data_IF_147133760253
#
_entry.id   IF_147133760253
#
_cell.length_a   1.000
_cell.length_b   1.000
_cell.length_c   1.000
_cell.angle_alpha   90.00
_cell.angle_beta   90.00
_cell.angle_gamma   90.00
#
_symmetry.space_group_name_H-M   'P 1'
#
loop_
_entity.id
_entity.type
_entity.pdbx_description
1 polymer ?
#
# COMPACT_ATOMS: atom_id res chain seq x y z
N UNK A 1 -1.37 -13.51 -13.08
CA UNK A 1 -1.68 -13.72 -12.35
C UNK A 1 -2.19 -12.31 -11.82
N UNK A 2 -1.86 -11.65 -11.32
CA UNK A 2 -1.98 -10.05 -10.94
C UNK A 2 -2.68 -9.57 -11.71
N UNK A 3 -2.50 -9.30 -13.21
CA UNK A 3 -3.35 -8.67 -14.22
C UNK A 3 -4.71 -9.24 -14.12
N UNK A 4 -4.95 -10.63 -14.20
CA UNK A 4 -5.91 -11.56 -14.65
C UNK A 4 -6.88 -11.40 -13.48
N UNK A 5 -6.77 -11.46 -11.98
CA UNK A 5 -7.23 -10.95 -11.16
C UNK A 5 -7.86 -9.28 -10.99
N UNK A 6 -7.07 -8.30 -11.56
CA UNK A 6 -7.78 -7.18 -12.34
C UNK A 6 -8.83 -7.01 -13.13
N UNK A 7 -8.59 -7.87 -14.53
CA UNK A 7 -9.49 -7.88 -15.28
C UNK A 7 -11.05 -8.22 -15.10
N UNK A 8 -10.52 -9.93 -13.80
CA UNK A 8 -11.95 -10.27 -13.23
C UNK A 8 -12.92 -9.38 -12.22
N UNK A 9 -12.64 -8.48 -12.00
CA UNK A 9 -13.79 -7.20 -11.27
C UNK A 9 -14.58 -6.98 -12.12
N UNK A 10 -15.94 -6.42 -12.27
CA UNK A 10 -17.14 -6.61 -12.71
C UNK A 10 -16.78 -4.68 -13.32
N UNK A 11 -17.32 -4.07 -14.26
CA UNK A 11 -17.19 -2.98 -13.88
C UNK A 11 -18.03 -1.96 -13.11
N UNK A 12 -19.03 -2.83 -12.37
CA UNK A 12 -20.14 -1.84 -11.53
C UNK A 12 -18.99 -2.00 -10.31
N UNK A 13 -18.22 -2.87 -9.97
CA UNK A 13 -17.31 -2.90 -8.47
C UNK A 13 -16.26 -1.72 -8.92
N UNK A 14 -15.89 -1.01 -10.10
CA UNK A 14 -15.19 -0.22 -10.03
C UNK A 14 -15.09 1.26 -10.02
N UNK A 15 -16.43 1.40 -9.71
CA UNK A 15 -16.96 2.94 -9.49
C UNK A 15 -17.01 3.59 -8.10
N UNK A 16 -16.78 2.28 -7.28
CA UNK A 16 -16.79 3.11 -6.26
C UNK A 16 -15.25 3.15 -5.14
N UNK A 17 -14.40 2.28 -6.28
CA UNK A 17 -12.68 2.43 -5.54
C UNK A 17 -12.65 3.95 -5.67
N UNK A 18 -12.13 4.39 -4.55
CA UNK A 18 -11.25 6.22 -4.33
C UNK A 18 -9.93 6.07 -5.81
N UNK A 19 -10.14 6.01 -7.09
CA UNK A 19 -9.20 6.35 -8.07
C UNK A 19 -8.22 7.43 -7.15
N UNK A 20 -6.75 6.99 -7.34
CA UNK A 20 -6.07 7.63 -6.47
C UNK A 20 -5.75 7.68 -4.75
N UNK A 21 -6.37 6.63 -4.35
CA UNK A 21 -6.13 6.26 -3.03
C UNK A 21 -5.18 5.19 -2.79
N UNK A 22 -4.78 5.36 -1.49
CA UNK A 22 -3.81 3.74 -1.08
C UNK A 22 -5.01 2.73 -0.99
N UNK A 23 -6.27 2.49 -1.24
CA UNK A 23 -7.23 1.51 -1.17
C UNK A 23 -6.82 0.58 -2.38
N UNK A 24 -6.36 1.05 -3.55
CA UNK A 24 -6.44 0.21 -4.82
C UNK A 24 -4.99 -0.64 -4.94
N UNK A 25 -4.34 -0.31 -4.23
CA UNK A 25 -2.81 -0.70 -4.09
C UNK A 25 -2.95 -1.99 -3.13
N UNK A 26 -3.83 -1.39 -2.08
CA UNK A 26 -3.77 -2.11 -1.23
C UNK A 26 -4.92 -3.60 -1.44
N UNK A 27 -5.93 -3.58 -2.19
CA UNK A 27 -6.72 -4.42 -2.88
C UNK A 27 -5.67 -4.96 -3.42
N UNK A 28 -4.71 -4.69 -4.48
CA UNK A 28 -4.13 -5.27 -5.81
C UNK A 28 -3.09 -6.30 -4.86
N UNK A 29 -2.24 -5.96 -3.73
CA UNK A 29 -1.41 -6.44 -3.05
C UNK A 29 -1.57 -7.60 -2.03
N UNK A 30 -3.15 -7.18 -1.20
CA UNK A 30 -4.14 -8.38 -0.50
C UNK A 30 -4.15 -9.05 -1.72
N UNK A 31 -4.76 -8.97 -2.76
CA UNK A 31 -5.31 -10.07 -3.36
C UNK A 31 -4.43 -11.08 -3.99
N UNK A 32 -3.10 -10.28 -4.27
CA UNK A 32 -1.92 -11.19 -4.64
C UNK A 32 -1.43 -12.07 -3.41
N UNK A 33 -1.38 -11.35 -2.53
CA UNK A 33 -0.88 -12.24 -1.23
C UNK A 33 -2.03 -13.56 -0.86
N UNK A 34 -3.22 -13.11 -0.67
CA UNK A 34 -4.05 -14.21 -0.73
C UNK A 34 -4.85 -15.08 -1.74
N UNK A 35 -4.55 -14.95 -2.84
CA UNK A 35 -4.53 -15.39 -4.55
C UNK A 35 -6.06 -15.34 -4.22
N UNK A 36 -7.02 -14.14 -4.37
CA UNK A 36 -8.21 -13.73 -4.30
C UNK A 36 -8.65 -12.57 -4.53
N UNK A 37 -9.96 -12.32 -4.75
CA UNK A 37 -10.62 -10.79 -5.21
C UNK A 37 -11.44 -10.53 -3.76
N UNK A 38 -11.54 -9.09 -3.27
CA UNK A 38 -11.96 -9.00 -2.27
C UNK A 38 -13.65 -9.62 -2.94
N UNK A 39 -14.48 -9.76 -1.84
CA UNK A 39 -16.02 -9.68 -1.70
C UNK A 39 -16.86 -8.93 -1.10
N UNK A 40 -16.13 -7.98 -0.67
CA UNK A 40 -16.74 -6.51 -0.33
C UNK A 40 -15.76 -5.31 -0.61
N UNK A 41 -15.93 -4.39 -1.26
CA UNK A 41 -15.18 -3.18 -1.18
C UNK A 41 -16.02 -1.89 -0.81
N UNK A 42 -15.85 -1.44 0.10
CA UNK A 42 -16.86 -0.06 0.98
C UNK A 42 -17.06 1.04 0.07
N UNK A 43 -18.91 0.45 -0.54
CA UNK A 43 -19.41 1.54 -0.88
C UNK A 43 -20.79 2.08 -0.16
N UNK A 44 -20.04 1.36 1.10
CA UNK A 44 -21.86 1.90 2.03
C UNK A 44 -21.54 2.53 3.64
N UNK A 45 -20.01 2.57 3.97
CA UNK A 45 -19.45 3.17 4.72
C UNK A 45 -19.16 1.63 5.96
N UNK A 46 -19.11 0.40 5.35
CA UNK A 46 -18.16 -0.26 5.56
C UNK A 46 -17.09 -0.80 5.77
N UNK A 47 -16.31 -1.71 6.24
CA UNK A 47 -14.60 -1.18 6.31
C UNK A 47 -13.99 -1.88 4.39
N UNK A 48 -13.04 -0.92 4.65
CA UNK A 48 -12.58 -1.26 3.25
C UNK A 48 -12.16 -1.84 2.16
N UNK A 49 -12.13 -3.33 2.84
CA UNK A 49 -11.89 -4.20 1.65
C UNK A 49 -12.22 -5.81 2.49
N UNK A 50 -13.06 -6.60 2.58
CA UNK A 50 -13.29 -8.14 2.75
C UNK A 50 -12.79 -9.07 1.99
N UNK A 51 -12.47 -9.79 2.57
CA UNK A 51 -12.12 -11.27 1.30
C UNK A 51 -12.80 -12.56 2.50
N UNK A 52 -13.36 -12.63 1.38
CA UNK A 52 -14.20 -14.51 2.49
C UNK A 52 -12.75 -15.76 1.91
N UNK A 53 -12.52 -16.44 3.16
CA UNK A 53 -11.34 -17.48 3.36
C UNK A 53 -11.74 -18.75 3.36
N UNK A 54 -13.18 -19.39 2.95
CA UNK A 54 -13.65 -20.16 3.64
C UNK A 54 -13.47 -21.98 2.58
N UNK A 55 -12.70 -21.47 1.63
CA UNK A 55 -12.26 -22.15 1.17
C UNK A 55 -10.85 -21.87 -0.25
N UNK A 56 -9.86 -21.64 0.11
CA UNK A 56 -8.68 -20.92 -0.27
C UNK A 56 -8.03 -22.03 -1.60
N UNK A 57 -8.08 -21.26 -2.58
CA UNK A 57 -7.28 -22.04 -3.62
C UNK A 57 -6.16 -22.76 -3.40
N UNK A 58 -5.51 -21.77 -2.52
CA UNK A 58 -3.90 -22.27 -1.88
C UNK A 58 -4.02 -21.52 -0.51
N UNK A 59 -3.18 -22.46 0.92
CA UNK A 59 -3.77 -22.09 1.69
C UNK A 59 -3.05 -20.98 2.26
N UNK A 60 -3.83 -20.05 3.13
CA UNK A 60 -2.80 -18.54 3.22
C UNK A 60 -1.96 -18.82 4.19
N UNK A 61 -0.51 -18.16 4.03
CA UNK A 61 0.64 -18.61 5.07
C UNK A 61 0.57 -17.64 6.53
N UNK A 62 0.76 -19.02 7.43
CA UNK A 62 0.31 -17.64 8.85
C UNK A 62 0.82 -17.24 9.15
N UNK A 63 2.59 -16.36 8.59
CA UNK A 63 2.97 -15.47 8.40
C UNK A 63 2.23 -13.88 8.30
N UNK A 64 1.36 -14.09 7.69
CA UNK A 64 0.63 -13.22 7.29
C UNK A 64 -0.03 -12.32 8.27
N UNK A 65 -0.21 -13.56 9.12
CA UNK A 65 -1.37 -13.06 10.59
C UNK A 65 -2.81 -13.13 11.13
N UNK A 66 -2.72 -13.43 10.16
CA UNK A 66 -4.14 -13.82 9.42
C UNK A 66 -4.82 -14.36 10.78
N UNK A 67 -6.12 -14.57 11.48
CA UNK A 67 -6.35 -15.53 12.63
C UNK A 67 -7.00 -16.49 11.97
N UNK A 68 -7.41 -17.41 12.45
CA UNK A 68 -8.21 -18.41 11.62
C UNK A 68 -9.57 -18.44 11.78
N UNK A 69 -10.34 -17.44 10.62
CA UNK A 69 -11.59 -16.95 10.65
C UNK A 69 -12.02 -17.35 9.25
N UNK A 70 -13.14 -17.08 8.99
CA UNK A 70 -13.74 -17.30 7.47
C UNK A 70 -13.75 -16.21 6.18
N UNK A 71 -13.05 -15.30 7.01
CA UNK A 71 -13.37 -13.59 6.58
C UNK A 71 -12.21 -12.70 7.29
N UNK A 72 -11.50 -12.19 6.40
CA UNK A 72 -10.54 -10.84 6.79
C UNK A 72 -11.13 -9.32 6.12
N UNK A 73 -11.12 -8.67 7.05
CA UNK A 73 -11.18 -7.38 6.85
C UNK A 73 -9.99 -6.51 6.86
N UNK A 74 -10.39 -5.47 5.97
CA UNK A 74 -8.90 -4.55 5.93
C UNK A 74 -9.71 -3.52 6.08
N UNK A 75 -9.16 -2.84 6.66
CA UNK A 75 -9.20 -1.17 6.53
C UNK A 75 -8.23 -0.31 6.51
N UNK A 76 -7.97 0.11 5.01
CA UNK A 76 -7.01 1.27 4.25
C UNK A 76 -6.52 2.12 4.95
N UNK A 77 -5.08 2.61 4.98
CA UNK A 77 -5.24 4.10 5.86
C UNK A 77 -3.70 4.67 4.53
N UNK A 78 -3.47 5.41 4.07
CA UNK A 78 -2.36 6.32 3.66
C UNK A 78 -1.70 7.03 4.95
N UNK A 79 -0.29 7.07 5.23
CA UNK A 79 0.12 7.97 5.72
C UNK A 79 -0.15 9.27 5.54
N UNK A 80 -0.60 10.05 6.01
CA UNK A 80 -0.59 11.77 5.94
C UNK A 80 0.94 12.48 5.97
N UNK A 81 0.84 13.04 4.97
CA UNK A 81 2.00 14.04 4.73
C UNK A 81 1.59 15.10 3.77
N UNK A 82 3.18 15.71 3.57
CA UNK A 82 2.49 17.26 2.68
C UNK A 82 3.01 17.01 1.37
N UNK A 83 3.74 15.94 0.88
CA UNK A 83 4.12 16.03 -0.90
C UNK A 83 2.60 16.19 -1.75
N UNK A 84 1.59 15.48 -1.05
CA UNK A 84 0.39 15.43 -1.99
C UNK A 84 -0.68 16.97 -2.16
N UNK A 85 -0.43 17.29 -1.11
CA UNK A 85 -0.84 18.69 -0.41
C UNK A 85 -0.07 19.58 -1.25
N UNK A 86 0.88 19.61 -1.92
CA UNK A 86 2.14 20.51 -2.37
C UNK A 86 1.67 19.94 -4.23
N UNK A 87 1.37 18.68 -4.42
CA UNK A 87 1.40 18.11 -5.38
C UNK A 87 -0.13 18.46 -6.08
N UNK A 88 -1.14 18.49 -5.71
CA UNK A 88 -2.51 19.28 -6.08
C UNK A 88 -1.93 20.77 -5.66
N UNK A 89 -1.90 21.46 -5.22
CA UNK A 89 -1.12 22.79 -5.17
C UNK A 89 -1.02 23.36 -6.96
N UNK A 90 0.13 22.54 -7.05
CA UNK A 90 0.72 22.79 -8.72
C UNK A 90 -0.71 22.01 -10.08
N UNK A 91 -1.14 20.87 -10.01
CA UNK A 91 -2.39 21.12 -10.13
C UNK A 91 -3.16 21.98 -10.77
N UNK A 92 -4.03 22.45 -9.29
CA UNK A 92 -4.92 23.26 -9.33
C UNK A 92 -4.10 24.53 -9.77
N UNK A 93 -2.89 24.54 -9.86
CA UNK A 93 -2.26 26.30 -10.63
C UNK A 93 -2.19 25.94 -12.23
N UNK A 94 -1.78 24.58 -12.53
CA UNK A 94 -1.98 24.70 -13.77
C UNK A 94 -3.51 24.63 -14.40
N UNK A 95 -4.37 24.39 -13.66
CA UNK A 95 -5.70 23.56 -13.81
C UNK A 95 -6.45 25.45 -14.71
N UNK A 96 -5.95 26.36 -13.45
CA UNK A 96 -6.28 27.51 -13.25
C UNK A 96 -5.30 28.75 -14.28
N UNK A 97 -4.40 28.01 -15.63
CA UNK A 97 -3.93 28.87 -16.32
C UNK A 97 -2.89 29.42 -15.72
N UNK A 98 -2.29 29.44 -14.19
CA UNK A 98 -1.58 30.23 -13.39
C UNK A 98 -0.15 29.26 -13.57
N UNK A 99 1.15 29.44 -13.40
CA UNK A 99 2.26 28.93 -12.92
C UNK A 99 2.35 29.00 -11.59
N UNK A 100 2.89 27.23 -11.07
CA UNK A 100 2.75 27.22 -9.96
C UNK A 100 3.78 28.53 -9.26
N UNK A 101 3.44 28.52 -8.04
CA UNK A 101 4.30 29.58 -7.33
C UNK A 101 5.55 28.79 -6.62
N UNK A 102 5.71 27.77 -5.87
CA UNK A 102 6.17 26.41 -5.75
C UNK A 102 6.38 25.37 -6.80
N UNK A 103 7.42 25.36 -6.74
CA UNK A 103 8.07 24.19 -7.61
C UNK A 103 8.98 23.30 -7.18
N UNK A 104 9.28 23.24 -5.72
CA UNK A 104 10.31 22.59 -5.32
C UNK A 104 9.90 21.81 -3.94
N UNK A 105 10.05 20.59 -4.08
CA UNK A 105 9.47 19.89 -2.58
C UNK A 105 10.84 19.38 -1.95
N UNK A 106 10.79 19.73 -0.43
CA UNK A 106 11.86 19.20 0.53
C UNK A 106 11.26 18.17 1.24
N UNK A 107 11.88 16.71 1.30
CA UNK A 107 11.66 16.15 2.33
C UNK A 107 12.68 15.47 3.42
N UNK A 108 12.40 15.26 4.40
CA UNK A 108 13.40 14.59 5.38
C UNK A 108 13.38 13.61 5.21
N UNK A 109 14.60 12.82 4.85
CA UNK A 109 15.05 11.63 5.10
C UNK A 109 15.35 10.60 6.74
N UNK A 110 14.03 10.03 6.52
CA UNK A 110 13.37 9.16 7.95
C UNK A 110 13.75 7.31 8.07
N UNK A 111 14.08 7.24 9.14
CA UNK A 111 13.83 5.76 9.56
C UNK A 111 12.27 5.41 9.54
N UNK A 112 12.50 4.36 9.00
CA UNK A 112 10.75 3.57 8.94
C UNK A 112 10.40 3.42 10.49
N UNK A 113 11.34 3.36 11.25
CA UNK A 113 10.92 2.69 12.94
C UNK A 113 10.56 4.17 13.50
N UNK A 114 11.28 5.39 13.08
CA UNK A 114 10.37 6.79 13.37
C UNK A 114 8.97 6.79 12.72
N UNK A 115 8.72 6.49 11.64
CA UNK A 115 7.44 6.76 10.72
C UNK A 115 6.43 5.98 11.77
N UNK A 116 6.94 4.67 12.12
CA UNK A 116 5.94 4.03 12.81
C UNK A 116 5.12 4.06 14.06
N UNK A 117 6.11 4.44 14.72
CA UNK A 117 6.47 5.19 16.55
C UNK A 117 5.94 6.42 16.43
N UNK A 118 6.29 7.39 15.23
CA UNK A 118 5.61 8.41 15.49
C UNK A 118 4.09 8.56 14.56
N UNK A 119 4.05 8.87 13.40
CA UNK A 119 2.91 9.23 12.74
C UNK A 119 2.00 7.88 12.20
N UNK A 120 2.08 6.97 12.25
CA UNK A 120 1.73 5.45 11.89
C UNK A 120 1.26 4.85 13.39
N UNK A 121 1.76 5.15 14.56
CA UNK A 121 0.84 4.80 15.50
C UNK A 121 -0.33 5.47 15.70
N UNK A 122 -0.28 6.84 15.34
CA UNK A 122 -1.81 7.15 15.27
C UNK A 122 -2.76 6.85 14.43
N UNK A 123 -2.22 6.79 13.15
CA UNK A 123 -3.02 6.16 11.96
C UNK A 123 -3.80 4.54 12.28
N UNK A 124 -2.43 3.82 12.92
CA UNK A 124 -2.90 2.36 13.22
C UNK A 124 -3.81 2.37 14.22
N UNK A 125 -4.08 3.58 15.75
CA UNK A 125 -5.34 3.77 16.30
C UNK A 125 -6.49 4.29 15.96
N UNK A 126 -6.57 4.77 14.41
CA UNK A 126 -7.81 5.56 13.78
C UNK A 126 -8.17 4.58 13.39
N UNK A 127 -7.49 3.70 12.59
CA UNK A 127 -7.95 2.29 11.74
C UNK A 127 -8.21 1.20 12.81
N UNK A 128 -7.37 1.07 14.05
CA UNK A 128 -8.24 0.01 15.03
C UNK A 128 -9.65 0.44 15.40
N UNK A 129 -9.84 1.82 15.89
CA UNK A 129 -11.30 2.04 16.22
C UNK A 129 -12.12 2.03 15.19
N UNK A 130 -11.54 2.12 13.99
CA UNK A 130 -12.86 2.00 12.86
C UNK A 130 -12.88 0.69 12.45
N UNK A 131 -12.28 -0.52 12.50
CA UNK A 131 -12.31 -2.01 12.74
C UNK A 131 -12.98 -2.25 14.23
N UNK A 132 -12.96 -1.77 15.19
CA UNK A 132 -13.84 -1.82 15.84
C UNK A 132 -14.74 -1.74 15.68
N UNK A 133 -15.71 -0.55 15.15
CA UNK A 133 -17.05 -0.61 14.98
C UNK A 133 -17.65 -1.24 13.58
N UNK A 134 -16.67 -1.43 12.79
CA UNK A 134 -17.39 -1.76 10.79
C UNK A 134 -17.16 -2.65 11.20
N UNK A 135 -16.10 -4.01 11.55
CA UNK A 135 -15.71 -4.97 11.28
C UNK A 135 -16.36 -6.61 12.22
N UNK A 136 -17.22 -7.33 11.74
CA UNK A 136 -18.09 -8.18 12.13
C UNK A 136 -17.40 -9.00 13.16
N UNK A 137 -18.14 -9.44 14.46
CA UNK A 137 -17.86 -10.09 15.53
C UNK A 137 -16.95 -11.45 14.17
N UNK A 138 -15.58 -12.36 14.79
CA UNK A 138 -15.22 -13.40 14.63
C UNK A 138 -14.82 -13.38 12.89
N UNK A 139 -14.62 -12.13 12.19
CA UNK A 139 -13.83 -11.56 10.72
C UNK A 139 -12.09 -11.22 11.36
N UNK A 140 -11.17 -11.67 11.03
CA UNK A 140 -10.32 -11.06 11.24
C UNK A 140 -10.16 -9.41 11.01
N UNK A 141 -9.08 -8.69 11.55
CA UNK A 141 -9.56 -7.48 11.54
C UNK A 141 -8.15 -6.75 11.33
N UNK A 142 -7.37 -6.62 10.11
CA UNK A 142 -5.78 -6.11 9.65
C UNK A 142 -5.88 -5.03 9.26
N UNK A 143 -5.05 -4.18 9.50
CA UNK A 143 -4.33 -2.67 9.15
C UNK A 143 -3.69 -2.74 7.72
N UNK A 144 -4.23 -1.93 6.66
CA UNK A 144 -3.05 -1.75 5.33
C UNK A 144 -2.56 -0.59 5.75
N UNK A 145 -1.37 -0.42 5.54
CA UNK A 145 -0.98 1.05 5.86
C UNK A 145 -0.15 1.75 4.47
N UNK A 146 -0.52 2.47 3.52
CA UNK A 146 0.45 3.25 2.92
C UNK A 146 1.23 4.37 3.14
N UNK A 147 2.65 4.16 3.32
CA UNK A 147 3.65 5.34 2.92
C UNK A 147 4.28 5.33 2.09
N UNK A 148 4.00 6.91 1.22
CA UNK A 148 4.08 7.06 0.28
C UNK A 148 5.24 7.97 0.02
N UNK A 149 6.22 7.71 -1.03
CA UNK A 149 7.68 7.67 -0.71
C UNK A 149 8.11 9.27 -0.46
N UNK A 150 7.28 10.25 -1.14
CA UNK A 150 7.74 11.81 -0.95
C UNK A 150 7.70 12.79 0.08
N UNK A 151 6.61 11.59 0.95
CA UNK A 151 5.79 11.61 2.44
C UNK A 151 7.07 11.31 3.71
N UNK A 152 7.30 9.97 2.64
CA UNK A 152 8.33 9.58 3.62
C UNK A 152 9.68 8.73 3.09
N UNK A 153 10.64 9.42 3.01
CA UNK A 153 11.79 8.79 2.16
C UNK A 153 12.76 8.11 3.06
N UNK A 154 12.31 6.74 3.46
CA UNK A 154 12.86 5.73 4.15
C UNK A 154 14.46 5.26 4.07
N UNK A 155 15.32 5.65 5.18
CA UNK A 155 16.53 4.98 4.54
C UNK A 155 16.72 3.64 4.20
N UNK A 156 15.94 2.62 5.34
CA UNK A 156 15.93 1.49 4.64
C UNK A 156 15.87 0.64 3.39
N UNK A 157 14.59 1.33 2.77
CA UNK A 157 13.98 1.36 1.76
C UNK A 157 15.35 1.61 -0.12
N UNK A 158 16.55 2.68 0.90
CA UNK A 158 17.03 2.93 -0.25
C UNK A 158 18.88 1.75 0.17
N UNK A 159 18.78 1.52 1.47
CA UNK A 159 20.46 0.86 1.80
C UNK A 159 21.30 -0.34 1.28
N UNK A 160 19.89 -1.00 0.86
CA UNK A 160 20.25 -2.56 0.27
C UNK A 160 19.67 -2.61 -1.06
N UNK A 161 20.31 -3.69 -2.10
CA UNK A 161 19.89 -4.26 -3.42
C UNK A 161 18.63 -4.87 -3.65
N UNK A 162 18.24 -5.20 -2.19
CA UNK A 162 17.12 -6.30 -1.97
C UNK A 162 16.68 -5.70 -0.28
N UNK A 163 15.79 -5.02 -0.32
CA UNK A 163 15.35 -4.22 0.62
C UNK A 163 14.55 -4.73 1.81
N UNK A 164 15.07 -5.84 2.16
CA UNK A 164 14.62 -6.79 3.13
C UNK A 164 14.73 -6.26 5.10
N UNK A 165 13.71 -5.04 5.26
CA UNK A 165 13.39 -4.18 6.13
C UNK A 165 12.69 -4.92 7.72
N UNK A 166 12.04 -6.17 7.04
CA UNK A 166 11.33 -6.55 8.39
C UNK A 166 12.20 -7.13 9.62
N UNK A 167 13.28 -7.89 9.85
CA UNK A 167 14.33 -7.86 10.55
C UNK A 167 14.81 -6.22 11.73
N UNK A 168 14.78 -5.42 10.99
CA UNK A 168 14.93 -4.01 11.70
C UNK A 168 13.86 -3.11 12.44
N UNK A 169 12.60 -3.86 11.97
CA UNK A 169 11.26 -3.09 12.54
C UNK A 169 10.94 -3.19 14.04
N UNK A 170 10.98 -2.13 14.50
CA UNK A 170 10.56 -2.57 15.93
C UNK A 170 9.29 -3.20 16.61
N UNK A 171 8.94 -4.42 16.96
CA UNK A 171 7.98 -4.92 17.66
C UNK A 171 6.49 -3.30 17.52
N UNK A 172 5.24 -4.16 17.66
CA UNK A 172 3.96 -3.08 17.81
C UNK A 172 3.22 -3.30 19.14
N UNK A 173 3.02 -2.54 19.62
CA UNK A 173 2.26 -2.49 20.75
C UNK A 173 1.19 -1.90 20.61
N UNK A 174 -0.04 -2.28 21.42
CA UNK A 174 -1.26 -1.66 22.08
C UNK A 174 -2.88 -2.18 20.70
N UNK A 175 -2.16 -3.19 19.95
CA UNK A 175 -2.70 -3.83 19.13
C UNK A 175 -4.20 -4.78 19.60
N UNK A 176 -4.74 -4.64 20.74
CA UNK A 176 -5.52 -5.77 21.11
C UNK A 176 -6.62 -5.89 20.33
N UNK A 177 -6.95 -6.95 19.72
CA UNK A 177 -8.11 -6.99 18.66
C UNK A 177 -7.63 -6.39 17.42
N UNK A 178 -6.53 -6.57 16.75
CA UNK A 178 -5.89 -6.64 15.68
C UNK A 178 -5.17 -7.72 15.45
N UNK A 179 -5.40 -8.40 13.99
CA UNK A 179 -4.66 -9.55 13.83
C UNK A 179 -3.34 -9.23 13.01
N UNK A 180 -2.99 -8.19 12.29
CA UNK A 180 -2.16 -7.66 11.65
C UNK A 180 -1.77 -6.71 10.88
N UNK A 181 -0.68 -5.72 10.63
CA UNK A 181 -0.57 -4.89 10.40
C UNK A 181 0.42 -4.57 8.79
N UNK A 182 -0.35 -4.51 8.14
CA UNK A 182 0.19 -4.67 6.35
C UNK A 182 1.10 -3.12 6.21
N UNK A 183 2.27 -3.10 6.52
CA UNK A 183 2.62 -1.52 5.37
C UNK A 183 3.44 -1.62 3.87
N UNK A 184 3.30 -1.14 3.19
CA UNK A 184 3.38 -0.44 1.81
C UNK A 184 4.26 0.33 1.81
N UNK A 185 5.73 0.63 1.77
CA UNK A 185 6.61 1.16 1.35
C UNK A 185 6.71 1.41 0.38
N UNK A 186 6.90 2.98 -0.28
CA UNK A 186 7.34 3.15 -2.00
C UNK A 186 8.55 4.08 -2.11
N UNK A 187 9.14 3.82 -3.18
CA UNK A 187 9.16 3.40 -4.70
C UNK A 187 8.92 2.27 -4.59
N UNK A 188 10.10 1.16 -4.00
CA UNK A 188 10.25 -0.33 -4.41
C UNK A 188 8.97 -1.08 -3.26
N UNK A 189 8.54 -1.59 -4.05
CA UNK A 189 6.40 -2.18 -3.03
C UNK A 189 7.31 -3.39 -2.07
N UNK A 190 7.90 -2.27 -1.20
CA UNK A 190 8.09 -3.14 0.10
C UNK A 190 7.25 -3.42 1.21
N UNK A 191 6.85 -4.77 0.67
CA UNK A 191 5.54 -5.25 1.75
C UNK A 191 5.91 -5.93 3.08
N UNK A 192 5.98 -5.26 3.94
CA UNK A 192 5.99 -5.83 5.35
C UNK A 192 5.13 -6.01 6.05
N UNK A 193 4.61 -7.29 6.98
CA UNK A 193 3.55 -7.55 7.67
C UNK A 193 3.70 -8.08 8.82
N UNK A 194 3.46 -7.37 10.25
CA UNK A 194 3.10 -7.23 11.63
C UNK A 194 2.37 -8.57 11.84
N UNK A 195 2.77 -9.24 12.51
CA UNK A 195 1.17 -10.40 13.08
C UNK A 195 1.14 -9.90 14.77
N UNK A 196 -0.24 -9.79 15.20
CA UNK A 196 -0.07 -9.53 16.55
C UNK A 196 0.15 -11.17 17.38
N UNK A 197 0.02 -12.53 16.39
CA UNK A 197 0.08 -14.15 16.68
C UNK A 197 1.98 -13.78 17.52
N UNK A 198 2.14 -13.47 15.95
CA UNK A 198 3.66 -14.07 15.91
C UNK A 198 4.30 -13.43 16.55
N UNK A 199 3.65 -12.08 16.76
CA UNK A 199 4.91 -11.17 17.50
C UNK A 199 6.15 -10.72 16.62
N UNK A 200 6.02 -10.94 15.45
CA UNK A 200 7.19 -10.22 14.58
C UNK A 200 6.44 -10.08 13.02
N UNK A 201 7.57 -8.93 12.65
CA UNK A 201 7.32 -8.73 11.28
C UNK A 201 7.93 -9.89 10.11
N UNK A 202 7.35 -9.85 8.82
CA UNK A 202 7.58 -10.33 8.13
C UNK A 202 7.98 -9.59 6.63
N UNK A 203 8.84 -9.89 5.79
CA UNK A 203 8.50 -9.27 4.87
C UNK A 203 7.57 -10.31 3.69
N UNK A 204 7.07 -9.59 2.55
CA UNK A 204 6.44 -10.29 1.44
C UNK A 204 7.57 -9.61 0.21
N UNK A 205 8.06 -10.65 -0.38
CA UNK A 205 8.64 -10.81 -1.58
C UNK A 205 7.92 -11.09 -2.81
N UNK A 206 8.05 -10.75 -3.84
CA UNK A 206 7.13 -10.68 -5.30
C UNK A 206 8.24 -11.46 -5.76
N UNK A 207 8.44 -12.64 -6.45
CA UNK A 207 8.96 -12.99 -7.07
C UNK A 207 9.07 -11.89 -8.46
N UNK A 208 10.15 -11.53 -8.94
CA UNK A 208 10.11 -10.96 -10.75
C UNK A 208 10.41 -12.63 -11.02
N UNK A 209 9.86 -13.30 -12.18
CA UNK A 209 10.49 -13.80 -12.95
C UNK A 209 11.26 -12.99 -13.99
N UNK A 210 12.49 -13.58 -13.95
CA UNK A 210 13.52 -12.49 -15.32
C UNK A 210 13.06 -13.67 -16.16
N UNK A 211 12.18 -12.63 -17.13
CA UNK A 211 12.48 -12.93 -18.21
C UNK A 211 13.56 -12.78 -19.44
N UNK A 212 13.88 -13.61 -20.25
CA UNK A 212 14.80 -13.47 -20.67
C UNK A 212 15.08 -12.34 -22.34
N UNK A 213 14.31 -11.26 -21.16
CA UNK A 213 13.72 -9.96 -22.41
C UNK A 213 14.66 -8.75 -21.59
N UNK A 214 15.63 -8.21 -22.48
CA UNK A 214 16.54 -6.75 -22.18
C UNK A 214 16.00 -5.93 -21.44
N UNK A 215 16.74 -6.13 -20.47
CA UNK A 215 16.87 -4.42 -19.47
C UNK A 215 16.28 -3.03 -20.21
N UNK A 216 15.13 -3.03 -20.47
CA UNK A 216 14.65 -1.92 -20.71
C UNK A 216 14.65 -1.02 -19.73
N UNK A 217 15.40 -0.18 -19.76
CA UNK A 217 15.14 0.52 -18.66
C UNK A 217 13.87 1.43 -18.20
N UNK A 218 12.59 1.38 -18.97
CA UNK A 218 11.35 2.06 -18.76
C UNK A 218 10.45 0.77 -18.39
N UNK A 219 11.35 -0.36 -18.20
CA UNK A 219 9.92 -1.56 -17.30
C UNK A 219 9.74 -0.68 -15.91
N UNK A 220 8.88 -0.52 -16.06
CA UNK A 220 7.84 -0.40 -14.25
C UNK A 220 7.91 -1.36 -13.47
N UNK A 221 8.85 -1.12 -12.49
CA UNK A 221 8.45 -2.51 -11.62
C UNK A 221 7.50 -3.02 -11.57
N UNK A 222 6.66 -4.70 -11.17
CA UNK A 222 5.88 -4.55 -11.98
C UNK A 222 4.12 -4.05 -10.90
N UNK A 223 4.60 -4.06 -9.97
CA UNK A 223 3.42 -2.74 -9.05
C UNK A 223 2.92 -2.07 -10.03
N UNK A 224 3.97 -0.69 -10.11
CA UNK A 224 3.43 0.30 -11.12
C UNK A 224 3.05 -0.18 -12.34
N UNK A 225 3.14 -1.39 -12.98
CA UNK A 225 2.74 -2.03 -14.25
C UNK A 225 1.46 -2.08 -14.18
N UNK A 226 0.97 -3.39 -12.85
CA UNK A 226 -0.34 -3.77 -12.91
C UNK A 226 -1.13 -2.47 -12.06
N UNK A 227 -0.70 -1.28 -11.42
CA UNK A 227 -1.48 -0.32 -11.38
C UNK A 227 -2.06 0.43 -12.67
N UNK A 228 -1.20 0.74 -13.73
CA UNK A 228 -1.51 1.30 -14.48
C UNK A 228 -2.38 0.62 -15.74
N UNK A 229 -2.49 -0.89 -15.69
CA UNK A 229 -3.36 -1.64 -16.31
C UNK A 229 -4.23 -1.03 -15.34
N UNK A 230 -4.85 -1.12 -13.74
CA UNK A 230 -5.85 -0.75 -13.08
C UNK A 230 -6.37 0.19 -13.84
N UNK A 231 -6.06 1.78 -14.10
CA UNK A 231 -6.09 2.68 -13.79
C UNK A 231 -6.04 2.88 -15.31
N UNK A 232 -5.54 2.80 -16.09
CA UNK A 232 -6.11 2.49 -17.43
C UNK A 232 -7.60 1.98 -17.96
N UNK A 233 -7.74 0.87 -17.02
CA UNK A 233 -9.15 0.14 -17.25
C UNK A 233 -10.33 0.91 -16.76
N UNK A 234 -9.77 1.26 -15.28
CA UNK A 234 -10.11 2.12 -14.83
C UNK A 234 -10.90 3.87 -14.98
N UNK A 235 -10.19 3.94 -16.38
CA UNK A 235 -10.20 5.87 -16.98
C UNK A 235 -9.61 6.51 -16.67
N UNK A 236 -8.71 6.50 -15.43
CA UNK A 236 -8.25 7.12 -14.81
C UNK A 236 -6.93 8.14 -16.00
N UNK A 237 -6.31 9.46 -15.63
CA UNK A 237 -5.23 9.48 -15.98
C UNK A 237 -4.13 9.83 -15.27
N UNK A 238 -3.54 9.49 -14.66
CA UNK A 238 -2.85 9.32 -13.91
C UNK A 238 -2.62 8.83 -12.19
N UNK A 239 -1.49 7.94 -11.58
CA UNK A 239 -1.18 7.17 -10.67
C UNK A 239 0.18 8.24 -9.86
N UNK A 240 -0.50 8.61 -8.66
CA UNK A 240 0.51 9.19 -7.41
C UNK A 240 1.89 8.27 -6.81
N UNK A 241 1.85 6.78 -7.69
CA UNK A 241 2.92 5.98 -7.50
C UNK A 241 3.91 5.90 -8.44
N UNK A 242 3.45 6.49 -9.95
CA UNK A 242 4.00 6.62 -11.35
C UNK A 242 5.34 7.81 -10.78
N UNK A 243 6.53 7.22 -10.48
CA UNK A 243 7.33 8.70 -10.36
C UNK A 243 8.92 7.74 -10.37
N UNK A 244 9.57 7.74 -11.65
CA UNK A 244 10.87 7.80 -11.90
C UNK A 244 11.86 8.40 -11.29
N UNK A 245 13.06 7.82 -10.77
CA UNK A 245 13.82 8.77 -10.28
C UNK A 245 15.25 8.92 -11.31
N UNK A 246 15.31 10.30 -11.61
CA UNK A 246 16.88 10.26 -12.01
C UNK A 246 17.35 10.59 -11.40
N UNK A 247 18.95 10.41 -11.08
CA UNK A 247 20.36 11.15 -10.08
C UNK A 247 20.65 12.00 -10.89
N UNK A 248 20.61 13.30 -10.45
CA UNK A 248 21.51 14.58 -11.16
C UNK A 248 22.50 14.92 -10.20
N UNK A 249 23.43 15.31 -11.15
CA UNK A 249 24.50 15.63 -10.67
C UNK A 249 24.21 17.09 -9.94
N UNK A 250 23.28 17.36 -9.14
CA UNK A 250 23.17 18.97 -8.29
C UNK A 250 24.35 19.64 -7.68
N UNK A 251 24.58 20.30 -8.41
CA UNK A 251 26.03 21.61 -7.84
C UNK A 251 25.73 21.72 -6.50
N UNK A 252 26.91 21.40 -5.32
CA UNK A 252 27.04 20.84 -3.92
C UNK A 252 27.09 22.63 -3.82
N UNK A 253 26.05 22.82 -2.67
CA UNK A 253 25.83 24.23 -2.16
C UNK A 253 27.32 24.89 -1.74
#
# INVERSE_FOLDING_TARGET
>A
MASELVRQHPAASRDGFKRASGEHLAAILTSACLNRTPVGIDLHGSVDLTYDLTDPPTPVPEAFGLRDASHATFEVKSLPGKFREFDAAIDRAIAAGVEPVQKTFRAKVVSVNDVLSGVGSDVIQRAKRQLEQKAPIGYSRNIFLVAHYLEYPAVEVYADEIPLIAHRLAPLSGLDGIDSVWTLWSPHPILVIWSTRDQRWVNVCFAYEEGEGQDDPEEFPLLQQVEAEFMESAGGRGSPFYFGMTAGDGPAP
#
